data_IF_388966434331
#
_entry.id   IF_388966434331
#
_cell.length_a   1.000
_cell.length_b   1.000
_cell.length_c   1.000
_cell.angle_alpha   90.00
_cell.angle_beta   90.00
_cell.angle_gamma   90.00
#
_symmetry.space_group_name_H-M   'P 1'
#
loop_
_entity.id
_entity.type
_entity.pdbx_description
1 polymer ?
#
# COMPACT_ATOMS: atom_id res chain seq x y z
N UNK A 1 13.75 7.45 -33.91
CA UNK A 1 15.06 6.82 -33.52
C UNK A 1 14.65 5.38 -34.32
N UNK A 2 15.69 4.48 -34.94
CA UNK A 2 15.30 3.13 -35.66
C UNK A 2 15.76 2.14 -34.40
N UNK A 3 15.59 0.42 -34.79
CA UNK A 3 15.79 -0.25 -33.94
C UNK A 3 17.37 -0.40 -34.00
N UNK A 4 18.60 -0.22 -35.27
CA UNK A 4 19.44 -0.33 -34.99
C UNK A 4 20.08 1.00 -33.95
N UNK A 5 19.56 2.20 -33.73
CA UNK A 5 20.16 3.00 -32.45
C UNK A 5 19.44 2.42 -31.71
N UNK A 6 18.43 1.37 -30.98
CA UNK A 6 18.37 0.87 -30.11
C UNK A 6 19.81 -0.31 -29.43
N UNK A 7 20.09 -0.74 -30.63
CA UNK A 7 20.90 -2.28 -30.54
C UNK A 7 22.30 -1.55 -29.93
N UNK A 8 22.71 -0.30 -30.42
CA UNK A 8 23.74 0.83 -30.32
C UNK A 8 24.15 0.94 -29.14
N UNK A 9 22.36 1.74 -28.49
CA UNK A 9 22.16 2.51 -27.02
C UNK A 9 22.87 1.25 -26.16
N UNK A 10 22.12 -0.32 -26.29
CA UNK A 10 22.18 -1.38 -25.33
C UNK A 10 23.81 -1.87 -25.83
N UNK A 11 24.70 -1.72 -26.53
CA UNK A 11 25.65 -1.86 -27.16
C UNK A 11 26.54 -1.38 -25.52
N UNK A 12 26.60 -0.11 -26.05
CA UNK A 12 27.53 1.04 -25.35
C UNK A 12 27.24 0.81 -23.90
N UNK A 13 25.80 0.79 -23.49
CA UNK A 13 25.20 0.88 -22.26
C UNK A 13 24.74 2.46 -21.98
N UNK A 14 24.47 2.93 -22.95
CA UNK A 14 24.36 4.21 -22.73
C UNK A 14 22.62 4.39 -22.25
N UNK A 15 22.80 4.76 -21.20
CA UNK A 15 21.57 5.05 -20.23
C UNK A 15 20.56 6.02 -20.65
N UNK A 16 21.85 7.73 -20.53
CA UNK A 16 21.28 8.68 -21.49
C UNK A 16 20.33 8.89 -22.59
N UNK A 17 21.07 8.34 -23.54
CA UNK A 17 20.64 7.70 -24.91
C UNK A 17 18.82 6.86 -24.33
N UNK A 18 19.21 6.07 -24.03
CA UNK A 18 18.07 5.10 -23.77
C UNK A 18 17.04 5.77 -22.52
N UNK A 19 17.12 6.95 -21.53
CA UNK A 19 15.91 7.81 -21.41
C UNK A 19 15.53 8.52 -22.38
N UNK A 20 16.31 9.06 -23.41
CA UNK A 20 15.55 9.87 -24.67
C UNK A 20 15.00 9.15 -25.00
N UNK A 21 15.44 7.51 -25.66
CA UNK A 21 14.49 7.13 -26.59
C UNK A 21 13.25 6.39 -26.32
N UNK A 22 13.31 6.27 -24.61
CA UNK A 22 11.97 5.85 -23.96
C UNK A 22 11.04 7.28 -24.10
N UNK A 23 11.40 9.00 -23.35
CA UNK A 23 10.62 9.55 -23.38
C UNK A 23 9.85 10.05 -25.03
N UNK A 24 10.75 9.82 -26.56
CA UNK A 24 10.64 9.98 -27.80
C UNK A 24 9.21 8.80 -27.70
N UNK A 25 9.62 7.33 -27.95
CA UNK A 25 8.42 6.14 -27.94
C UNK A 25 7.62 6.84 -26.58
N UNK A 26 7.44 7.53 -25.65
CA UNK A 26 6.30 7.38 -25.50
C UNK A 26 5.36 8.75 -25.56
N UNK A 27 6.18 9.95 -26.31
CA UNK A 27 5.32 10.90 -26.75
C UNK A 27 5.41 10.72 -28.48
N UNK A 28 5.17 9.77 -29.35
CA UNK A 28 5.00 8.98 -30.17
C UNK A 28 4.01 8.07 -29.97
N UNK A 29 3.68 7.52 -29.51
CA UNK A 29 2.85 5.95 -28.92
C UNK A 29 3.53 5.39 -29.35
N UNK A 30 4.75 5.18 -29.89
CA UNK A 30 5.50 3.88 -29.81
C UNK A 30 5.31 2.87 -28.68
N UNK A 31 4.45 2.08 -28.31
CA UNK A 31 4.88 1.39 -27.70
C UNK A 31 5.53 0.00 -27.77
N UNK A 32 5.35 -0.63 -29.18
CA UNK A 32 5.40 -1.98 -29.29
C UNK A 32 7.64 -1.54 -29.02
N UNK A 33 7.58 -0.06 -29.73
CA UNK A 33 8.98 0.23 -29.76
C UNK A 33 9.91 0.27 -27.90
N UNK A 34 9.21 1.18 -27.26
CA UNK A 34 9.00 0.67 -25.92
C UNK A 34 9.34 -0.52 -25.49
N UNK A 35 8.44 -1.79 -25.38
CA UNK A 35 8.38 -2.52 -25.12
C UNK A 35 9.70 -3.53 -25.62
N UNK A 36 9.84 -2.96 -26.69
CA UNK A 36 11.47 -3.52 -27.29
C UNK A 36 12.43 -2.88 -26.74
N UNK A 37 12.46 -2.08 -26.21
CA UNK A 37 13.41 -1.04 -25.52
C UNK A 37 13.74 -1.83 -24.12
N UNK A 38 12.44 -1.96 -23.15
CA UNK A 38 12.48 -2.95 -22.00
C UNK A 38 12.93 -4.13 -21.98
N UNK A 39 12.67 -5.11 -23.12
CA UNK A 39 13.00 -6.28 -23.40
C UNK A 39 14.43 -6.26 -23.20
N UNK A 40 15.07 -5.56 -24.41
CA UNK A 40 16.63 -6.03 -24.71
C UNK A 40 17.69 -5.16 -23.38
N UNK A 41 16.82 -4.23 -23.02
CA UNK A 41 17.72 -3.90 -21.49
C UNK A 41 17.78 -4.80 -20.52
N UNK A 42 16.51 -5.83 -20.08
CA UNK A 42 16.19 -6.27 -19.42
C UNK A 42 17.40 -7.42 -19.81
N UNK A 43 17.03 -8.10 -21.10
CA UNK A 43 18.36 -9.32 -21.88
C UNK A 43 19.84 -8.86 -21.12
N UNK A 44 19.86 -7.53 -21.54
CA UNK A 44 21.14 -7.30 -21.52
C UNK A 44 21.89 -7.23 -19.52
N UNK A 45 20.59 -6.59 -18.83
CA UNK A 45 20.87 -6.71 -17.18
C UNK A 45 21.63 -8.56 -16.81
N UNK A 46 21.06 -9.52 -17.61
CA UNK A 46 21.03 -10.56 -17.44
C UNK A 46 22.36 -10.95 -17.52
N UNK A 47 23.14 -10.01 -18.56
CA UNK A 47 24.66 -10.84 -19.21
C UNK A 47 25.02 -9.80 -18.56
N UNK A 48 24.92 -8.86 -17.06
CA UNK A 48 26.19 -7.70 -16.55
C UNK A 48 25.63 -6.44 -16.98
N UNK A 49 24.94 -6.42 -17.67
CA UNK A 49 25.07 -4.76 -18.26
C UNK A 49 24.07 -4.06 -17.21
N UNK A 50 24.66 -2.79 -16.60
CA UNK A 50 24.34 -1.97 -15.68
C UNK A 50 22.74 -1.19 -16.71
N UNK A 51 21.55 -2.03 -16.91
CA UNK A 51 20.64 -0.69 -17.95
C UNK A 51 19.41 -1.41 -17.39
N UNK A 52 19.45 -1.78 -15.97
CA UNK A 52 18.01 -1.74 -14.98
C UNK A 52 17.13 -0.65 -14.72
N UNK A 53 18.24 0.51 -14.50
CA UNK A 53 17.08 2.18 -14.66
C UNK A 53 16.38 2.85 -15.77
N UNK A 54 16.71 1.94 -17.38
CA UNK A 54 16.58 1.88 -18.30
C UNK A 54 14.76 0.88 -18.25
N UNK A 55 15.55 -0.04 -18.15
CA UNK A 55 14.41 -1.13 -18.12
C UNK A 55 12.83 -0.85 -17.47
N UNK A 56 13.09 -0.70 -15.88
CA UNK A 56 12.38 -0.54 -14.70
C UNK A 56 12.20 0.89 -15.43
N UNK A 57 12.29 1.76 -16.19
CA UNK A 57 11.40 3.16 -16.49
C UNK A 57 10.57 2.56 -17.73
N UNK A 58 11.08 2.30 -18.80
CA UNK A 58 10.43 1.84 -19.45
C UNK A 58 8.98 0.60 -19.06
N UNK A 59 9.05 -0.24 -17.84
CA UNK A 59 8.42 -0.75 -17.91
C UNK A 59 7.22 -0.01 -17.10
N UNK A 60 7.40 1.06 -16.23
CA UNK A 60 6.73 2.15 -15.43
C UNK A 60 6.21 2.73 -16.70
N UNK A 61 6.60 3.28 -17.51
CA UNK A 61 5.91 3.80 -18.68
C UNK A 61 4.75 3.33 -19.37
N UNK A 62 5.45 1.88 -19.98
CA UNK A 62 4.16 1.08 -20.37
C UNK A 62 2.87 0.54 -19.12
N UNK A 63 3.49 0.42 -17.92
CA UNK A 63 1.99 0.53 -17.10
C UNK A 63 1.41 1.54 -16.79
N UNK A 64 1.70 2.59 -17.41
CA UNK A 64 1.19 3.71 -16.78
C UNK A 64 0.18 4.59 -18.16
N UNK A 65 1.42 4.29 -19.37
CA UNK A 65 0.25 5.29 -20.66
C UNK A 65 -0.08 4.15 -21.54
N UNK A 66 0.77 2.94 -21.66
CA UNK A 66 0.13 2.03 -23.03
C UNK A 66 -1.43 1.35 -22.54
N UNK A 67 -1.60 1.17 -24.25
CA UNK A 67 -2.84 -0.06 -24.36
C UNK A 67 -2.87 -1.15 -23.05
N UNK A 68 -3.58 -1.34 -22.94
CA UNK A 68 -4.34 -2.41 -22.15
C UNK A 68 -3.08 -3.75 -22.31
N UNK A 69 -2.60 -4.44 -23.74
CA UNK A 69 -1.96 -5.62 -23.94
C UNK A 69 -0.64 -5.23 -23.76
N UNK A 70 -0.09 -4.07 -23.99
CA UNK A 70 1.20 -3.60 -22.95
C UNK A 70 1.24 -3.43 -22.25
N UNK A 71 0.25 -3.12 -21.10
CA UNK A 71 0.39 -3.19 -19.69
C UNK A 71 0.26 -4.83 -19.06
N UNK A 72 -0.47 -5.50 -20.05
CA UNK A 72 -0.35 -6.94 -19.46
C UNK A 72 1.46 -7.42 -19.78
N UNK A 73 1.42 -7.44 -20.45
CA UNK A 73 3.30 -7.91 -21.19
C UNK A 73 3.82 -7.03 -19.65
N UNK A 74 4.12 -5.71 -19.19
CA UNK A 74 4.73 -5.67 -18.14
C UNK A 74 4.20 -6.51 -16.75
N UNK A 75 2.71 -6.12 -16.73
CA UNK A 75 2.77 -7.06 -15.35
C UNK A 75 2.97 -8.86 -15.19
N UNK A 76 3.45 -9.63 -16.33
CA UNK A 76 3.88 -10.84 -15.90
C UNK A 76 5.01 -10.92 -15.40
N UNK A 77 5.46 -11.75 -14.44
CA UNK A 77 6.12 -11.93 -13.68
C UNK A 77 7.56 -13.46 -13.64
N UNK A 78 6.72 -13.66 -14.97
CA UNK A 78 7.70 -15.07 -15.60
C UNK A 78 9.37 -15.04 -15.29
N UNK A 79 9.59 -13.66 -15.24
CA UNK A 79 11.07 -13.72 -14.95
C UNK A 79 11.68 -12.97 -13.80
N UNK A 80 10.60 -12.75 -12.55
CA UNK A 80 10.60 -12.17 -10.89
C UNK A 80 11.55 -10.81 -10.89
N UNK A 81 11.60 -10.37 -12.25
CA UNK A 81 12.26 -9.11 -12.00
C UNK A 81 11.41 -7.69 -12.35
N UNK A 82 10.31 -7.45 -12.95
CA UNK A 82 9.00 -6.88 -13.25
C UNK A 82 8.52 -5.87 -11.73
N UNK A 83 9.34 -4.77 -12.31
CA UNK A 83 8.03 -3.56 -11.36
C UNK A 83 8.87 -3.45 -10.00
N UNK A 84 10.35 -4.10 -9.89
CA UNK A 84 10.95 -4.24 -8.30
C UNK A 84 11.21 -2.65 -8.46
N UNK A 85 11.83 -1.78 -9.33
CA UNK A 85 12.21 -0.47 -9.42
C UNK A 85 11.50 0.60 -9.53
N UNK A 86 10.46 0.63 -9.48
CA UNK A 86 9.13 1.38 -10.46
C UNK A 86 8.65 2.17 -8.78
N UNK A 87 7.99 3.49 -9.01
CA UNK A 87 7.89 4.84 -8.73
C UNK A 87 6.97 3.86 -7.55
N UNK A 88 5.89 3.03 -7.86
CA UNK A 88 5.47 2.28 -7.30
C UNK A 88 4.18 0.80 -7.70
N UNK A 89 3.64 -0.45 -7.43
CA UNK A 89 3.70 -1.03 -7.66
C UNK A 89 2.76 -0.89 -9.79
N UNK A 90 2.97 -1.89 -10.32
CA UNK A 90 2.50 -1.80 -11.58
C UNK A 90 1.51 -1.91 -11.46
N UNK A 91 0.67 -2.61 -10.37
CA UNK A 91 -0.91 -3.66 -10.56
C UNK A 91 -1.52 -1.82 -10.01
N UNK A 92 -0.95 -1.28 -9.37
CA UNK A 92 -1.79 0.36 -8.73
C UNK A 92 -1.64 1.13 -10.05
N UNK A 93 -0.57 1.11 -10.33
CA UNK A 93 0.12 2.53 -11.62
C UNK A 93 -0.82 1.86 -12.58
N UNK A 94 -0.98 0.77 -13.02
CA UNK A 94 -2.06 0.01 -14.11
C UNK A 94 -3.35 0.37 -13.87
N UNK A 95 -3.73 0.11 -13.25
CA UNK A 95 -5.02 0.83 -12.14
C UNK A 95 -5.59 1.92 -12.44
N UNK A 96 -4.47 2.85 -12.47
CA UNK A 96 -5.06 4.24 -12.42
C UNK A 96 -5.98 4.74 -13.92
N UNK A 97 -5.26 4.41 -15.19
CA UNK A 97 -5.77 4.42 -16.52
C UNK A 97 -6.76 3.29 -17.32
N UNK A 98 -6.61 2.16 -16.34
CA UNK A 98 -7.23 1.09 -16.95
C UNK A 98 -8.93 0.85 -16.14
N UNK A 99 -9.82 0.66 -16.80
CA UNK A 99 -10.68 -0.31 -15.96
C UNK A 99 -10.43 -1.92 -15.91
N UNK A 100 -10.83 -2.59 -15.16
CA UNK A 100 -10.90 -4.11 -15.06
C UNK A 100 -11.05 -4.74 -16.39
N UNK A 101 -12.07 -4.20 -17.11
CA UNK A 101 -13.31 -4.97 -17.99
C UNK A 101 -11.93 -4.74 -19.18
N UNK A 102 -11.34 -3.60 -19.41
CA UNK A 102 -10.30 -3.14 -20.48
C UNK A 102 -8.84 -4.50 -20.18
N UNK A 103 -8.44 -4.57 -19.28
CA UNK A 103 -7.35 -5.51 -18.35
C UNK A 103 -7.59 -6.82 -18.57
N UNK A 104 -8.94 -7.25 -18.36
CA UNK A 104 -9.40 -8.68 -17.71
C UNK A 104 -9.24 -9.56 -18.81
N UNK A 105 -9.43 -9.22 -20.09
CA UNK A 105 -8.84 -9.90 -21.39
C UNK A 105 -7.63 -10.18 -21.80
N UNK A 106 -6.55 -9.37 -21.08
CA UNK A 106 -5.32 -9.60 -21.72
C UNK A 106 -4.31 -10.54 -20.54
N UNK A 107 -5.09 -10.11 -19.44
CA UNK A 107 -4.57 -10.81 -18.13
C UNK A 107 -4.64 -11.90 -18.08
N UNK A 108 -3.59 -12.46 -17.62
CA UNK A 108 -3.25 -14.29 -17.34
C UNK A 108 -3.70 -14.41 -16.03
N UNK A 109 -4.90 -15.39 -15.35
CA UNK A 109 -5.16 -15.59 -14.26
C UNK A 109 -3.55 -15.86 -13.23
N UNK A 110 -2.86 -14.82 -13.08
CA UNK A 110 -2.43 -14.64 -11.71
C UNK A 110 -2.22 -14.43 -10.35
N UNK A 111 -1.89 -14.13 -9.41
CA UNK A 111 -1.49 -12.88 -8.64
C UNK A 111 -1.53 -11.69 -8.70
N UNK A 112 -0.85 -11.41 -9.71
CA UNK A 112 -0.81 -10.42 -9.83
C UNK A 112 -2.27 -9.44 -10.55
N UNK A 113 -2.91 -10.78 -11.78
CA UNK A 113 -4.22 -10.29 -11.62
C UNK A 113 -5.19 -9.80 -10.87
N UNK A 114 -5.25 -10.69 -9.19
CA UNK A 114 -5.98 -10.42 -8.60
C UNK A 114 -5.64 -8.99 -7.63
N UNK A 115 -4.40 -9.10 -7.54
CA UNK A 115 -4.66 -7.34 -6.74
C UNK A 115 -4.76 -6.12 -7.96
N UNK A 116 -4.31 -6.43 -9.64
CA UNK A 116 -5.00 -5.26 -10.38
C UNK A 116 -6.65 -5.28 -10.35
N UNK A 117 -7.21 -6.47 -10.07
CA UNK A 117 -8.59 -6.40 -9.62
C UNK A 117 -8.96 -5.84 -8.32
N UNK A 118 -8.28 -6.15 -6.94
CA UNK A 118 -8.42 -5.53 -5.57
C UNK A 118 -8.12 -3.79 -6.22
N UNK A 119 -7.42 -3.56 -6.94
CA UNK A 119 -7.08 -2.09 -7.17
C UNK A 119 -7.81 -1.37 -7.70
N UNK A 120 -8.46 -2.19 -8.95
CA UNK A 120 -9.74 -1.13 -9.50
C UNK A 120 -11.26 -1.65 -8.87
N UNK A 121 -10.94 -2.68 -7.78
CA UNK A 121 -12.57 -2.24 -6.59
C UNK A 121 -12.35 -1.10 -6.17
N UNK A 122 -11.05 -0.89 -5.59
CA UNK A 122 -11.03 0.53 -4.83
C UNK A 122 -10.77 1.40 -5.35
N UNK A 123 -11.16 1.48 -7.21
CA UNK A 123 -11.29 2.56 -7.91
C UNK A 123 -12.68 2.92 -8.09
N UNK A 124 -13.66 1.89 -7.91
CA UNK A 124 -15.13 1.69 -7.80
C UNK A 124 -15.41 0.69 -9.21
N UNK A 125 -14.65 -0.29 -9.56
CA UNK A 125 -15.30 -1.35 -10.34
C UNK A 125 -15.95 -2.29 -9.92
N UNK A 126 -16.85 -2.95 -10.62
CA UNK A 126 -17.57 -3.97 -10.11
C UNK A 126 -17.12 -5.21 -10.51
N UNK A 127 -16.60 -6.19 -10.11
CA UNK A 127 -16.04 -7.75 -10.67
C UNK A 127 -16.74 -8.51 -10.33
N UNK A 128 -16.85 -9.46 -11.05
CA UNK A 128 -17.73 -11.12 -10.89
C UNK A 128 -17.19 -11.87 -11.44
N UNK A 129 -16.01 -11.79 -12.09
CA UNK A 129 -15.06 -12.69 -12.85
C UNK A 129 -14.61 -13.98 -11.82
N UNK A 130 -14.15 -14.72 -12.11
CA UNK A 130 -13.56 -16.16 -10.79
C UNK A 130 -12.16 -15.82 -10.80
N UNK A 131 -11.83 -14.99 -10.00
CA UNK A 131 -10.27 -14.69 -9.73
C UNK A 131 -9.79 -15.58 -8.87
N UNK A 132 -8.38 -15.77 -8.70
CA UNK A 132 -7.75 -16.26 -7.91
C UNK A 132 -7.86 -15.36 -6.85
N UNK A 133 -8.36 -16.19 -5.21
CA UNK A 133 -8.20 -15.79 -4.22
C UNK A 133 -7.01 -15.63 -3.35
N UNK A 134 -6.11 -14.40 -3.83
CA UNK A 134 -4.69 -14.09 -2.93
C UNK A 134 -5.18 -13.34 -1.63
N UNK A 135 -5.75 -12.29 -1.43
CA UNK A 135 -6.10 -11.50 -0.20
C UNK A 135 -6.99 -12.30 0.47
N UNK A 136 -7.97 -13.24 0.28
CA UNK A 136 -8.70 -13.90 0.93
C UNK A 136 -9.85 -12.72 1.28
N UNK A 137 -9.76 -11.95 0.55
CA UNK A 137 -10.89 -10.78 1.20
C UNK A 137 -11.68 -10.25 0.14
N UNK A 138 -13.13 -9.73 0.76
CA UNK A 138 -14.14 -10.08 -1.08
C UNK A 138 -13.53 -8.56 -1.88
N UNK A 139 -13.88 -9.21 -3.35
CA UNK A 139 -13.32 -8.62 -4.65
C UNK A 139 -14.97 -7.50 -4.95
N UNK A 140 -14.99 -6.91 -3.13
CA UNK A 140 -15.93 -5.90 -3.80
C UNK A 140 -15.94 -5.01 -2.13
N UNK A 141 -16.13 -3.53 -2.46
CA UNK A 141 -15.89 -3.02 -0.84
C UNK A 141 -17.67 -3.19 -0.28
N UNK A 142 -17.46 -3.60 0.97
CA UNK A 142 -17.87 -3.70 1.80
C UNK A 142 -18.81 -1.91 2.62
N UNK A 143 -19.95 -2.33 3.23
CA UNK A 143 -20.40 -1.05 3.43
C UNK A 143 -19.88 -0.73 4.35
N UNK A 144 -19.30 -0.98 5.33
CA UNK A 144 -18.67 -0.10 6.08
C UNK A 144 -17.03 0.38 5.82
N UNK A 145 -16.58 -0.15 4.69
CA UNK A 145 -14.97 0.31 4.26
C UNK A 145 -15.34 2.36 3.80
N UNK A 146 -13.98 2.20 4.36
CA UNK A 146 -13.75 4.12 3.66
C UNK A 146 -13.88 3.77 2.02
N UNK A 147 -14.13 5.53 1.35
CA UNK A 147 -13.71 5.38 0.22
C UNK A 147 -11.97 5.80 0.62
N UNK A 148 -11.46 4.89 0.15
CA UNK A 148 -9.43 4.79 0.14
C UNK A 148 -9.20 6.07 -0.34
N UNK A 149 -7.83 6.51 0.12
CA UNK A 149 -7.06 7.34 -0.32
C UNK A 149 -6.24 6.93 -1.52
N UNK A 150 -6.19 6.85 -2.65
CA UNK A 150 -5.32 6.29 -3.90
C UNK A 150 -4.34 7.40 -4.22
N UNK A 151 -2.85 6.37 -5.18
CA UNK A 151 -1.91 7.20 -5.32
C UNK A 151 -2.46 7.92 -6.46
N UNK A 152 -1.65 8.93 -6.85
CA UNK A 152 -1.96 9.44 -7.80
C UNK A 152 -0.03 9.67 -8.87
N UNK A 153 -0.13 8.64 -9.97
CA UNK A 153 1.21 8.62 -10.84
C UNK A 153 1.35 9.47 -11.90
N UNK A 154 2.59 9.89 -12.27
CA UNK A 154 2.95 10.49 -13.12
C UNK A 154 4.29 10.08 -13.88
N UNK A 155 4.55 10.57 -15.13
CA UNK A 155 5.61 10.25 -15.75
C UNK A 155 6.98 10.29 -15.02
N UNK A 156 7.48 11.03 -13.93
CA UNK A 156 8.61 11.25 -13.37
C UNK A 156 8.33 10.75 -11.87
N UNK A 157 7.04 11.38 -11.41
CA UNK A 157 6.88 11.54 -10.17
C UNK A 157 5.70 10.76 -9.22
N UNK A 158 4.81 11.05 -7.98
CA UNK A 158 3.91 10.71 -7.92
C UNK A 158 3.88 10.81 -6.40
N UNK A 159 1.84 11.38 -5.97
CA UNK A 159 1.35 11.76 -5.05
C UNK A 159 0.76 10.74 -4.08
N UNK A 160 1.30 10.50 -2.71
CA UNK A 160 0.46 9.40 -2.05
C UNK A 160 -0.27 10.24 -1.06
N UNK A 161 -1.68 10.98 -1.26
CA UNK A 161 -2.11 11.52 -0.08
C UNK A 161 -2.32 10.76 1.56
N UNK A 162 -2.13 10.95 2.68
CA UNK A 162 -2.98 10.98 3.36
C UNK A 162 -4.53 11.12 3.48
N UNK A 163 -5.32 10.42 4.48
CA UNK A 163 -6.48 10.69 4.66
C UNK A 163 -6.30 11.83 5.35
N UNK A 164 -7.55 12.72 5.13
CA UNK A 164 -7.56 14.13 6.45
C UNK A 164 -7.77 13.61 7.70
N UNK A 165 -7.66 14.07 8.86
CA UNK A 165 -7.57 13.31 9.94
C UNK A 165 -8.20 14.85 10.49
N UNK A 166 -9.15 14.58 11.33
CA UNK A 166 -9.65 15.51 12.54
C UNK A 166 -8.46 15.81 13.45
N UNK A 167 -8.64 17.39 13.56
CA UNK A 167 -8.02 18.26 14.99
C UNK A 167 -8.35 18.70 16.04
N UNK A 168 -9.54 18.59 16.00
CA UNK A 168 -10.15 18.42 17.69
C UNK A 168 -9.60 18.06 18.59
N UNK A 169 -8.43 18.35 18.96
CA UNK A 169 -7.82 17.33 19.74
C UNK A 169 -8.31 17.55 21.67
N UNK A 170 -8.57 16.60 22.39
CA UNK A 170 -8.58 16.66 23.68
C UNK A 170 -7.79 16.07 24.28
N UNK A 171 -7.31 16.73 25.17
CA UNK A 171 -6.47 16.11 26.50
C UNK A 171 -7.23 14.73 26.75
N UNK A 172 -5.79 13.89 27.43
CA UNK A 172 -6.22 12.60 28.07
C UNK A 172 -5.21 12.32 29.39
N UNK A 173 -6.11 11.83 30.51
CA UNK A 173 -5.35 11.53 30.99
C UNK A 173 -4.55 10.15 31.07
N UNK A 174 -2.89 10.02 31.42
CA UNK A 174 -2.27 8.95 31.00
C UNK A 174 -1.85 8.11 32.29
N UNK A 175 -1.55 6.67 32.15
CA UNK A 175 -2.04 6.14 32.94
C UNK A 175 -0.76 4.97 32.78
N UNK A 176 0.23 4.58 33.55
CA UNK A 176 1.39 2.98 32.76
C UNK A 176 1.54 2.42 34.12
N UNK A 177 0.11 1.93 34.65
CA UNK A 177 -0.28 1.15 35.74
C UNK A 177 -0.85 -0.43 35.30
N UNK A 178 -1.94 0.10 34.15
CA UNK A 178 -2.62 -1.23 33.46
C UNK A 178 -1.80 -2.56 32.97
N UNK A 179 -2.41 -3.35 33.29
CA UNK A 179 -1.74 -5.12 32.89
C UNK A 179 -2.09 -4.73 31.31
N UNK A 180 -0.81 -5.15 31.18
CA UNK A 180 -0.31 -5.63 29.22
C UNK A 180 -0.97 -6.98 28.93
N UNK A 181 -1.43 -7.14 27.77
CA UNK A 181 -2.42 -8.01 27.67
C UNK A 181 -1.04 -8.96 26.57
N UNK A 182 -1.26 -9.97 25.98
CA UNK A 182 -0.39 -10.58 24.89
C UNK A 182 -1.54 -10.80 24.25
N UNK A 183 -1.16 -10.42 22.38
CA UNK A 183 -2.51 -10.45 21.67
C UNK A 183 -1.46 -10.58 20.10
N UNK A 184 -2.43 -10.52 19.33
CA UNK A 184 -1.59 -10.87 18.05
C UNK A 184 -1.55 -9.75 17.41
N UNK A 185 -1.98 -8.39 17.89
CA UNK A 185 -2.54 -7.29 17.12
C UNK A 185 -0.77 -6.64 17.08
N UNK A 186 -0.06 -6.31 17.52
CA UNK A 186 1.47 -6.60 17.95
C UNK A 186 2.17 -7.01 16.39
N UNK A 187 1.50 -8.19 16.10
CA UNK A 187 1.93 -8.76 14.65
C UNK A 187 1.71 -8.70 13.80
N UNK A 188 0.19 -7.96 13.57
CA UNK A 188 -0.27 -7.52 12.45
C UNK A 188 0.06 -5.75 11.93
N UNK A 189 0.21 -5.18 12.95
CA UNK A 189 0.78 -3.74 12.93
C UNK A 189 2.27 -3.81 12.39
N UNK A 190 3.50 -4.47 13.13
CA UNK A 190 4.76 -5.22 12.16
C UNK A 190 4.50 -5.68 10.64
N UNK A 191 3.67 -6.28 10.83
CA UNK A 191 3.49 -7.13 8.87
C UNK A 191 2.57 -5.82 8.33
N UNK A 192 1.92 -5.06 8.76
CA UNK A 192 1.21 -3.37 7.91
C UNK A 192 2.35 -2.69 7.83
N UNK A 193 2.82 -2.30 8.77
CA UNK A 193 4.39 -1.40 8.48
C UNK A 193 5.72 -1.82 8.34
N UNK A 194 5.70 -3.16 7.97
CA UNK A 194 6.87 -3.93 7.56
C UNK A 194 7.84 -3.24 6.22
N UNK A 195 7.83 -2.48 5.05
CA UNK A 195 8.18 -1.49 4.19
C UNK A 195 8.89 -0.81 5.25
N UNK A 196 8.36 -0.15 6.43
CA UNK A 196 8.65 1.17 6.90
C UNK A 196 9.88 0.02 7.99
N UNK A 197 9.91 -0.71 8.40
CA UNK A 197 11.17 -1.04 9.53
C UNK A 197 12.10 -1.93 8.65
N UNK A 198 11.99 -2.41 7.95
CA UNK A 198 13.12 -3.29 6.66
C UNK A 198 13.56 -2.68 5.90
N UNK A 199 12.79 -1.81 5.14
CA UNK A 199 12.72 -0.69 3.53
C UNK A 199 13.43 0.72 4.10
N UNK A 200 13.13 1.18 5.52
CA UNK A 200 12.99 2.78 5.59
C UNK A 200 14.03 2.60 7.26
N UNK A 201 13.65 3.76 7.79
CA UNK A 201 14.61 3.63 9.01
C UNK A 201 13.52 4.13 10.23
N UNK A 202 12.04 3.58 9.66
CA UNK A 202 10.76 3.58 10.79
C UNK A 202 10.95 2.59 12.16
N UNK A 203 9.73 3.02 13.08
CA UNK A 203 10.03 2.37 14.18
C UNK A 203 8.74 1.84 14.86
N UNK A 204 8.17 1.03 15.07
CA UNK A 204 6.63 0.69 15.63
C UNK A 204 6.77 0.19 17.07
N UNK A 205 5.61 1.04 17.93
CA UNK A 205 5.49 -0.42 19.01
C UNK A 205 3.66 -0.35 18.84
N UNK A 206 3.44 -1.23 19.94
CA UNK A 206 2.11 -1.39 19.86
C UNK A 206 2.00 -2.10 21.54
N UNK A 207 0.78 -2.04 22.15
CA UNK A 207 0.35 -1.91 23.67
C UNK A 207 -1.03 -2.42 23.48
N UNK A 208 -1.19 -3.39 24.05
CA UNK A 208 -2.57 -3.62 24.33
C UNK A 208 -2.69 -3.75 25.74
N UNK A 209 -4.03 -3.36 26.51
CA UNK A 209 -4.15 -3.11 27.80
C UNK A 209 -5.68 -3.55 28.56
N UNK A 210 -5.67 -4.33 29.46
CA UNK A 210 -7.09 -3.88 30.40
C UNK A 210 -7.16 -2.43 31.06
N UNK A 211 -7.67 -2.18 30.43
CA UNK A 211 -7.98 -0.48 30.74
C UNK A 211 -8.69 0.46 29.13
N UNK A 212 -8.52 1.51 29.23
CA UNK A 212 -8.97 2.61 28.44
C UNK A 212 -7.92 2.81 27.80
N UNK A 213 -8.29 3.90 26.30
CA UNK A 213 -7.11 4.49 26.05
C UNK A 213 -6.14 5.35 26.39
N UNK A 214 -6.37 5.84 27.80
CA UNK A 214 -5.52 6.50 28.36
C UNK A 214 -4.63 5.60 29.10
N UNK A 215 -4.67 4.61 29.45
CA UNK A 215 -4.05 3.43 29.98
C UNK A 215 -2.87 2.99 28.97
N UNK A 216 -3.85 2.70 27.72
CA UNK A 216 -3.06 2.16 26.18
C UNK A 216 -1.82 3.05 26.28
N UNK A 217 -2.28 4.07 25.55
CA UNK A 217 -1.19 5.18 25.36
C UNK A 217 -0.19 5.78 26.60
N UNK A 218 -0.64 5.82 27.74
CA UNK A 218 0.60 6.09 28.70
C UNK A 218 1.68 4.42 29.02
N UNK A 219 0.83 3.06 28.59
CA UNK A 219 1.95 1.93 28.71
C UNK A 219 2.75 2.49 27.49
N UNK A 220 2.41 3.44 26.14
CA UNK A 220 3.51 3.82 25.57
C UNK A 220 4.37 4.21 25.95
N UNK A 221 4.76 4.95 27.11
CA UNK A 221 5.49 5.95 28.03
C UNK A 221 4.89 7.33 27.95
N UNK A 222 4.36 7.74 27.29
CA UNK A 222 3.76 8.81 26.95
C UNK A 222 3.31 9.30 28.48
N UNK A 223 3.52 10.66 29.26
CA UNK A 223 2.72 11.23 30.63
C UNK A 223 1.79 12.09 29.74
N UNK A 224 1.72 12.78 29.27
CA UNK A 224 0.42 13.78 28.39
C UNK A 224 0.48 13.12 27.01
N UNK A 225 -0.67 12.98 26.58
CA UNK A 225 -1.40 13.15 25.40
C UNK A 225 -2.24 13.69 24.69
N UNK A 226 -2.91 13.30 23.75
CA UNK A 226 -4.30 14.30 23.50
C UNK A 226 -4.67 13.58 22.35
N UNK A 227 -6.22 13.00 22.49
CA UNK A 227 -6.64 12.19 21.10
C UNK A 227 -7.54 13.22 20.17
N UNK A 228 -7.68 12.97 19.10
CA UNK A 228 -9.28 13.14 18.25
C UNK A 228 -10.29 11.73 18.16
N UNK A 229 -11.19 11.65 18.60
CA UNK A 229 -12.23 10.43 18.27
C UNK A 229 -12.17 10.40 16.18
N UNK A 230 -11.92 9.49 16.13
CA UNK A 230 -12.15 8.81 14.34
C UNK A 230 -13.48 8.02 14.67
N UNK A 231 -14.42 8.47 13.09
CA UNK A 231 -15.15 7.25 12.70
C UNK A 231 -14.32 5.70 12.39
N UNK A 232 -14.44 4.60 12.41
CA UNK A 232 -14.09 3.42 11.97
C UNK A 232 -13.71 3.85 10.33
N UNK A 233 -14.43 4.22 9.70
CA UNK A 233 -13.88 4.43 8.22
C UNK A 233 -12.72 5.39 7.86
N UNK A 234 -12.69 6.40 8.98
CA UNK A 234 -11.11 7.29 8.89
C UNK A 234 -10.19 6.59 9.33
N UNK A 235 -10.66 5.77 10.29
CA UNK A 235 -9.45 5.05 11.10
C UNK A 235 -8.88 3.76 10.18
N UNK A 236 -9.98 2.75 9.31
CA UNK A 236 -9.21 2.11 8.00
C UNK A 236 -8.91 3.05 6.83
N UNK A 237 -9.16 4.06 6.67
CA UNK A 237 -8.37 4.43 5.51
C UNK A 237 -7.34 4.94 6.16
N UNK A 238 -6.78 5.66 7.20
CA UNK A 238 -5.55 5.72 7.58
C UNK A 238 -4.38 4.60 7.48
N UNK A 239 -5.02 3.08 8.25
CA UNK A 239 -4.49 1.97 8.33
C UNK A 239 -3.79 1.63 6.94
N UNK A 240 -4.99 1.73 6.02
CA UNK A 240 -4.75 1.35 4.98
C UNK A 240 -3.89 1.94 4.09
N UNK A 241 -3.67 3.39 4.09
CA UNK A 241 -2.60 4.32 3.47
C UNK A 241 -1.56 3.71 4.13
N UNK A 242 -1.00 3.92 5.62
CA UNK A 242 -0.35 2.73 6.09
C UNK A 242 0.65 2.14 5.67
N UNK A 243 -0.58 0.78 5.45
CA UNK A 243 -0.09 -0.08 4.54
C UNK A 243 -0.06 -0.39 3.39
N UNK A 244 0.12 0.65 2.50
CA UNK A 244 -0.03 0.93 1.34
C UNK A 244 1.01 1.59 0.94
N UNK A 245 1.69 2.00 1.71
CA UNK A 245 2.91 3.02 1.97
C UNK A 245 4.47 2.14 2.18
N UNK A 246 5.71 2.69 1.85
CA UNK A 246 6.88 2.29 1.70
C UNK A 246 7.52 3.13 3.61
N UNK A 247 7.07 4.16 4.01
CA UNK A 247 7.36 5.02 4.82
C UNK A 247 8.50 6.06 3.63
N UNK A 248 9.57 6.75 4.35
CA UNK A 248 10.55 7.78 3.67
C UNK A 248 11.25 7.18 3.06
N UNK A 249 11.59 6.17 2.47
CA UNK A 249 12.57 5.36 2.00
C UNK A 249 12.11 4.18 1.48
N UNK A 250 11.11 2.88 1.98
CA UNK A 250 10.71 1.89 1.75
C UNK A 250 9.99 2.01 0.15
N UNK A 251 9.59 0.62 -0.08
CA UNK A 251 8.85 1.01 -1.43
C UNK A 251 7.22 0.77 -1.11
N UNK A 252 6.73 1.53 -2.00
CA UNK A 252 4.93 1.54 -2.04
C UNK A 252 4.57 0.19 -2.41
N UNK A 253 4.11 -0.39 -1.18
CA UNK A 253 3.41 -1.57 -1.27
C UNK A 253 1.64 -1.91 -2.27
N UNK A 254 1.21 -0.67 -2.58
CA UNK A 254 -0.09 -0.32 -3.50
C UNK A 254 -1.78 -0.73 -2.49
N UNK A 255 -2.25 0.07 -2.86
CA UNK A 255 -3.66 0.20 -2.05
C UNK A 255 -4.56 -1.18 -1.88
N UNK A 256 -4.34 -2.16 -2.98
CA UNK A 256 -4.88 -3.65 -2.29
C UNK A 256 -4.67 -4.19 -1.29
N UNK A 257 -2.95 -4.05 -1.02
CA UNK A 257 -2.15 -4.29 0.35
C UNK A 257 -2.24 -3.59 1.06
N UNK A 258 -2.57 -2.35 0.95
CA UNK A 258 -2.92 -1.73 2.17
C UNK A 258 -4.36 -2.09 2.73
N UNK A 259 -5.46 -2.28 1.51
CA UNK A 259 -6.66 -2.83 1.95
C UNK A 259 -6.59 -3.95 2.94
N UNK A 260 -6.36 -4.60 2.12
CA UNK A 260 -5.69 -5.85 2.87
C UNK A 260 -5.43 -5.88 4.45
N UNK A 261 -3.97 -5.04 4.98
CA UNK A 261 -3.44 -5.20 6.14
C UNK A 261 -4.19 -4.24 7.01
N UNK A 262 -5.08 -3.35 6.23
CA UNK A 262 -6.27 -2.78 7.57
C UNK A 262 -7.54 -3.60 7.84
N UNK A 263 -8.22 -4.71 6.68
CA UNK A 263 -9.00 -6.04 7.37
C UNK A 263 -8.12 -6.90 8.26
N UNK A 264 -6.58 -6.98 8.32
CA UNK A 264 -5.89 -8.08 8.87
C UNK A 264 -5.95 -7.45 10.36
N UNK A 265 -5.79 -6.06 10.25
CA UNK A 265 -5.39 -5.44 11.85
C UNK A 265 -6.81 -5.44 12.36
N UNK A 266 -8.12 -5.67 11.87
CA UNK A 266 -9.36 -5.32 12.68
C UNK A 266 -9.64 -6.90 12.60
N UNK A 267 -9.11 -7.21 12.05
CA UNK A 267 -9.70 -9.12 12.12
C UNK A 267 -8.78 -9.46 13.74
N UNK A 268 -7.18 -9.35 13.67
CA UNK A 268 -6.57 -9.23 14.74
C UNK A 268 -6.97 -8.68 16.38
N UNK A 269 -7.54 -7.33 16.05
CA UNK A 269 -8.52 -6.63 17.31
C UNK A 269 -9.59 -7.05 17.46
N UNK A 270 -10.52 -7.82 16.71
CA UNK A 270 -11.54 -8.61 17.12
C UNK A 270 -11.18 -10.34 17.17
N UNK A 271 -10.44 -10.81 17.52
CA UNK A 271 -9.60 -12.07 17.56
C UNK A 271 -10.49 -13.12 16.39
N UNK A 272 -10.25 -12.79 15.20
CA UNK A 272 -11.26 -12.87 14.06
C UNK A 272 -9.92 -13.74 12.54
N UNK A 273 -9.10 -13.72 13.52
CA UNK A 273 -7.54 -14.50 12.54
C UNK A 273 -7.35 -16.15 12.32
N UNK A 274 -8.49 -16.75 13.76
CA UNK A 274 -8.67 -17.89 13.63
C UNK A 274 -9.28 -18.48 12.89
N UNK A 275 -10.30 -17.46 12.23
CA UNK A 275 -11.55 -17.68 11.51
C UNK A 275 -11.26 -17.16 9.79
N UNK A 276 -9.60 -16.91 9.33
CA UNK A 276 -9.82 -16.16 8.30
C UNK A 276 -10.14 -17.34 6.92
N UNK A 277 -11.14 -16.83 5.96
CA UNK A 277 -11.49 -15.57 5.89
C UNK A 277 -12.66 -15.14 6.40
N UNK A 278 -12.61 -13.72 7.32
CA UNK A 278 -13.79 -13.68 8.38
C UNK A 278 -14.83 -13.09 7.42
N UNK A 279 -16.02 -13.22 7.97
CA UNK A 279 -17.41 -12.62 7.40
C UNK A 279 -17.24 -11.05 7.36
N UNK A 280 -17.57 -10.60 6.29
CA UNK A 280 -17.51 -9.35 6.12
C UNK A 280 -18.63 -8.30 6.56
N UNK A 281 -19.75 -8.95 7.11
CA UNK A 281 -20.44 -8.51 7.81
C UNK A 281 -20.62 -8.19 9.69
N UNK A 282 -19.70 -8.81 9.97
CA UNK A 282 -19.26 -9.37 11.33
C UNK A 282 -17.92 -8.73 11.66
N UNK A 283 -17.31 -8.95 10.55
CA UNK A 283 -16.27 -8.00 11.02
C UNK A 283 -16.26 -6.31 10.88
N UNK A 284 -17.57 -6.12 9.96
CA UNK A 284 -18.02 -4.47 9.97
C UNK A 284 -18.85 -3.83 11.26
N UNK A 285 -19.69 -4.91 11.98
CA UNK A 285 -20.19 -4.56 12.61
C UNK A 285 -19.36 -4.29 14.22
N UNK A 286 -18.18 -5.26 14.15
CA UNK A 286 -16.98 -5.20 15.28
C UNK A 286 -16.29 -3.63 14.86
N UNK A 287 -15.86 -3.34 13.75
CA UNK A 287 -15.61 -1.86 13.50
C UNK A 287 -16.40 -0.91 14.12
N UNK A 288 -17.69 -1.02 13.76
CA UNK A 288 -18.35 0.51 14.51
C UNK A 288 -18.90 0.13 15.98
N UNK A 289 -18.67 -1.06 16.61
CA UNK A 289 -18.58 -1.32 18.28
C UNK A 289 -17.00 -0.25 19.02
N UNK A 290 -15.82 -0.63 17.90
CA UNK A 290 -15.30 0.37 18.65
C UNK A 290 -15.03 1.61 18.74
N UNK A 291 -14.73 2.07 19.93
CA UNK A 291 -13.84 3.86 19.68
C UNK A 291 -12.91 3.67 19.14
N UNK A 292 -12.39 4.72 18.26
CA UNK A 292 -11.30 5.00 17.37
C UNK A 292 -10.79 6.46 17.90
N UNK A 293 -9.41 6.23 17.76
CA UNK A 293 -8.61 7.76 18.04
C UNK A 293 -7.00 7.77 17.28
N UNK A 294 -6.93 8.68 16.91
CA UNK A 294 -5.78 9.64 16.81
C UNK A 294 -5.05 10.04 17.75
N UNK A 295 -3.95 10.02 18.15
CA UNK A 295 -3.76 10.73 19.19
C UNK A 295 -1.88 11.60 19.28
N UNK A 296 -1.70 12.41 19.87
CA UNK A 296 -0.38 12.60 19.69
C UNK A 296 0.30 12.72 20.94
N UNK A 297 1.24 12.90 21.42
CA UNK A 297 1.98 13.46 22.65
C UNK A 297 2.57 14.63 22.45
N UNK A 298 1.49 16.01 21.92
CA UNK A 298 2.21 17.27 22.02
C UNK A 298 3.86 17.09 21.18
N UNK A 299 3.65 16.51 20.44
CA UNK A 299 4.96 16.43 18.99
C UNK A 299 4.54 16.68 17.60
N UNK A 300 4.86 17.68 17.18
CA UNK A 300 4.74 17.86 15.84
C UNK A 300 5.27 16.44 14.74
N UNK A 301 3.91 16.39 14.24
CA UNK A 301 3.78 15.33 13.12
C UNK A 301 4.51 15.51 12.02
N UNK A 302 5.82 14.36 11.81
CA UNK A 302 7.24 15.03 10.91
C UNK A 302 6.95 13.43 10.16
N UNK A 303 6.86 13.06 8.90
CA UNK A 303 7.27 12.25 8.11
C UNK A 303 5.88 11.11 7.97
N UNK A 304 6.19 9.94 7.65
CA UNK A 304 5.05 8.52 7.65
C UNK A 304 4.52 8.72 8.97
N UNK A 305 3.62 7.98 10.02
CA UNK A 305 2.85 8.05 10.67
C UNK A 305 1.75 7.46 10.83
N UNK A 306 1.57 6.64 11.56
CA UNK A 306 0.18 5.88 12.88
C UNK A 306 0.36 5.74 13.61
N UNK A 307 -0.35 7.15 14.85
CA UNK A 307 -0.43 6.84 15.66
C UNK A 307 -1.96 6.76 16.37
N UNK A 308 -2.48 5.61 16.37
CA UNK A 308 -3.57 5.05 16.14
C UNK A 308 -4.18 4.79 18.05
N UNK A 309 -5.29 5.06 18.46
CA UNK A 309 -5.55 4.07 19.37
C UNK A 309 -7.00 3.76 19.20
N UNK A 310 -7.46 2.32 20.42
CA UNK A 310 -8.84 1.64 19.94
C UNK A 310 -9.07 1.28 20.80
N UNK A 311 -10.06 2.04 21.16
CA UNK A 311 -10.73 0.83 22.67
C UNK A 311 -11.82 -0.09 22.15
N UNK A 312 -12.40 -1.23 23.00
CA UNK A 312 -13.16 -2.08 22.88
C UNK A 312 -14.09 -1.57 24.48
N UNK A 313 -14.86 -0.74 24.91
CA UNK A 313 -15.99 -0.77 25.54
C UNK A 313 -16.26 -1.66 26.25
N UNK A 314 -16.55 -2.65 25.53
CA UNK A 314 -17.01 -3.51 25.90
C UNK A 314 -16.89 -4.97 26.63
N UNK A 315 -15.39 -4.70 26.44
CA UNK A 315 -14.57 -5.73 26.76
C UNK A 315 -13.79 -5.20 27.89
N UNK A 316 -13.72 -3.85 27.82
CA UNK A 316 -12.34 -3.04 28.36
C UNK A 316 -11.24 -3.51 28.30
N UNK A 317 -10.84 -3.29 27.22
CA UNK A 317 -9.64 -3.54 26.19
C UNK A 317 -9.49 -2.43 25.61
N UNK A 318 -7.79 -1.72 25.63
CA UNK A 318 -7.34 -0.64 24.43
C UNK A 318 -6.34 -1.63 24.24
N UNK A 319 -5.83 -0.81 22.87
CA UNK A 319 -4.32 -0.53 22.11
C UNK A 319 -4.51 0.99 22.14
N UNK A 320 -2.98 0.25 21.98
CA UNK A 320 -2.68 2.06 21.59
C UNK A 320 -0.99 1.42 20.25
N UNK A 321 -0.87 2.07 19.20
CA UNK A 321 -0.24 2.12 17.87
C UNK A 321 0.74 3.25 18.05
N UNK A 322 1.98 2.95 17.92
CA UNK A 322 2.79 4.23 17.69
C UNK A 322 3.85 3.77 16.48
N UNK A 323 3.39 3.61 15.24
CA UNK A 323 4.22 3.59 13.73
C UNK A 323 4.13 4.82 13.28
N UNK A 324 6.10 5.40 13.12
CA UNK A 324 6.80 6.30 12.55
C UNK A 324 8.09 6.09 11.87
N UNK A 325 8.19 7.12 10.62
CA UNK A 325 8.84 6.89 10.04
C UNK A 325 9.73 8.67 9.19
N UNK A 326 10.56 8.83 9.52
CA UNK A 326 10.91 10.24 9.44
C UNK A 326 12.59 10.08 9.12
N UNK A 327 12.73 10.80 7.90
CA UNK A 327 13.67 10.38 6.94
C UNK A 327 14.67 9.30 6.67
#
# INVERSE_FOLDING_TARGET
MTDDDLDDLIHAADLDGLVRMIDDRCSTGDWDGLLRVRDQARSAVKTGRQLWPAATMAEYRLALLAPPHHVAAVLDESDGLSGQFTIGPLTEVAAQHHTWDALRSELTPSPRAAFVAHERVIRGDVIDDDIADVLDIPLGLEGWEPTYPIATYRDNDADFPAPRLPTNWKEIETSSEAERLNDDVELAVQQLVEPWLSGSNGTVEVVCVEGDVGDAIGALGPRRARVCELNARTAMAWIAWAGASGGAHGRRRGAATGRFGAWWILAAIGDFLDNWPVNPDALGQFANELNWYRWDAFEPTIGWTLQLAVEDGSEGVAWAVSARDST
#
